data_IF_570267683484
#
_entry.id   IF_570267683484
#
_cell.length_a   1.000
_cell.length_b   1.000
_cell.length_c   1.000
_cell.angle_alpha   90.00
_cell.angle_beta   90.00
_cell.angle_gamma   90.00
#
_symmetry.space_group_name_H-M   'P 1'
#
loop_
_entity.id
_entity.type
_entity.pdbx_description
1 polymer ?
#
# COMPACT_ATOMS: atom_id res chain seq x y z
N UNK A 1 -9.07 -7.56 43.23
CA UNK A 1 -8.20 -8.66 43.45
C UNK A 1 -7.27 -9.50 42.16
N UNK A 2 -6.70 -8.56 41.46
CA UNK A 2 -5.71 -9.01 40.05
C UNK A 2 -4.79 -10.07 40.66
N UNK A 3 -5.10 -11.40 40.69
CA UNK A 3 -3.84 -12.47 40.51
C UNK A 3 -2.68 -11.94 38.83
N UNK A 4 -1.70 -11.51 39.76
CA UNK A 4 -0.44 -11.32 38.93
C UNK A 4 0.24 -12.66 39.12
N UNK A 5 0.04 -13.61 38.55
CA UNK A 5 0.90 -14.31 38.73
C UNK A 5 1.87 -14.60 37.58
N UNK A 6 3.00 -13.65 37.90
CA UNK A 6 4.30 -13.65 37.13
C UNK A 6 5.11 -14.99 37.27
N UNK A 7 4.56 -16.10 36.20
CA UNK A 7 5.04 -17.07 36.23
C UNK A 7 6.72 -17.49 36.24
N UNK A 8 7.04 -17.97 37.67
CA UNK A 8 8.59 -18.50 37.76
C UNK A 8 8.94 -18.73 36.45
N UNK A 9 8.27 -19.51 35.40
CA UNK A 9 8.97 -19.91 34.28
C UNK A 9 9.59 -18.67 33.17
N UNK A 10 8.81 -17.51 33.05
CA UNK A 10 9.46 -16.60 32.40
C UNK A 10 10.53 -15.92 33.46
N UNK A 11 10.57 -15.67 34.83
CA UNK A 11 12.09 -14.92 34.53
C UNK A 11 13.45 -16.37 34.86
N UNK A 12 12.68 -17.68 34.61
CA UNK A 12 14.02 -18.58 34.42
C UNK A 12 14.13 -18.42 33.37
N UNK A 13 13.39 -18.19 31.84
CA UNK A 13 13.41 -18.38 30.51
C UNK A 13 14.82 -17.08 30.25
N UNK A 14 14.22 -15.98 31.20
CA UNK A 14 14.55 -14.73 30.68
C UNK A 14 16.44 -15.07 31.23
N UNK A 15 16.60 -15.30 32.24
CA UNK A 15 18.00 -15.37 33.07
C UNK A 15 18.56 -16.96 31.47
N UNK A 16 18.03 -17.77 31.12
CA UNK A 16 18.55 -18.73 30.52
C UNK A 16 19.30 -18.30 28.84
N UNK A 17 17.97 -17.48 28.48
CA UNK A 17 18.42 -16.14 27.13
C UNK A 17 19.30 -15.31 27.51
N UNK A 18 19.68 -14.79 28.86
CA UNK A 18 20.48 -14.21 29.17
C UNK A 18 22.23 -14.49 28.86
N UNK A 19 22.00 -15.71 29.25
CA UNK A 19 23.12 -16.75 29.48
C UNK A 19 23.76 -17.29 27.98
N UNK A 20 22.74 -17.39 27.12
CA UNK A 20 22.85 -17.70 26.05
C UNK A 20 22.78 -16.83 25.19
N UNK A 21 23.04 -15.50 25.30
CA UNK A 21 23.28 -14.49 24.34
C UNK A 21 24.91 -14.01 24.79
N UNK A 22 25.02 -14.33 26.08
CA UNK A 22 26.05 -13.69 26.27
C UNK A 22 27.23 -14.71 26.23
N UNK A 23 27.02 -15.91 26.09
CA UNK A 23 28.00 -17.22 25.42
C UNK A 23 28.23 -17.27 23.69
N UNK A 24 26.37 -16.87 23.09
CA UNK A 24 26.99 -16.25 21.49
C UNK A 24 27.65 -14.84 21.40
N UNK A 25 27.61 -13.93 22.51
CA UNK A 25 28.09 -12.63 22.23
C UNK A 25 30.00 -13.11 22.44
N UNK A 26 30.26 -14.09 23.32
CA UNK A 26 31.87 -14.25 23.73
C UNK A 26 32.12 -15.34 22.28
N UNK A 27 31.31 -16.47 21.63
CA UNK A 27 31.89 -16.87 20.45
C UNK A 27 31.38 -16.41 19.48
N UNK A 28 31.00 -15.05 19.28
CA UNK A 28 30.87 -14.35 17.86
C UNK A 28 32.66 -13.27 17.95
N UNK A 29 33.01 -13.22 19.16
CA UNK A 29 34.37 -12.80 19.10
C UNK A 29 35.59 -13.89 19.09
N UNK A 30 35.53 -14.09 17.56
CA UNK A 30 36.80 -14.75 17.30
C UNK A 30 37.19 -13.32 15.74
N UNK A 31 37.69 -12.31 16.64
CA UNK A 31 38.77 -11.73 15.66
C UNK A 31 39.44 -12.34 14.47
N UNK A 32 39.56 -12.35 13.20
CA UNK A 32 40.24 -13.23 12.57
C UNK A 32 41.69 -12.05 12.48
N UNK A 33 42.65 -12.60 12.52
CA UNK A 33 43.53 -11.83 12.16
C UNK A 33 43.73 -11.09 11.11
N UNK A 34 44.40 -10.08 11.20
CA UNK A 34 44.33 -8.85 10.12
C UNK A 34 45.32 -9.70 8.45
N UNK A 35 44.55 -9.86 7.66
CA UNK A 35 44.77 -10.48 6.50
C UNK A 35 44.15 -11.36 5.41
N UNK A 36 43.00 -11.89 6.06
CA UNK A 36 42.13 -12.97 5.73
C UNK A 36 40.96 -12.10 4.39
N UNK A 37 41.22 -12.63 3.28
CA UNK A 37 40.00 -12.17 2.35
C UNK A 37 38.68 -12.82 2.55
N UNK A 38 38.11 -11.98 2.93
CA UNK A 38 36.40 -12.65 2.78
C UNK A 38 35.53 -12.43 4.37
N UNK A 39 36.04 -11.94 5.36
CA UNK A 39 34.89 -11.21 6.05
C UNK A 39 34.11 -10.02 5.97
N UNK A 40 33.30 -9.87 5.90
CA UNK A 40 32.39 -8.67 5.86
C UNK A 40 32.51 -8.03 7.89
N UNK A 41 33.82 -7.00 7.79
CA UNK A 41 34.18 -6.29 9.51
C UNK A 41 33.40 -5.40 9.37
N UNK A 42 32.37 -6.04 10.66
CA UNK A 42 31.76 -4.91 11.29
C UNK A 42 32.28 -4.33 11.79
N UNK A 43 32.32 -3.14 11.60
CA UNK A 43 33.32 -1.79 12.37
C UNK A 43 33.32 -1.88 13.80
N UNK A 44 34.38 -1.50 14.34
CA UNK A 44 34.50 -1.46 15.84
C UNK A 44 33.34 -0.17 16.34
N UNK A 45 32.94 0.35 16.12
CA UNK A 45 31.82 1.58 16.31
C UNK A 45 30.70 1.25 16.46
N UNK A 46 30.31 -0.08 15.15
CA UNK A 46 28.67 -0.23 15.09
C UNK A 46 29.18 -1.48 15.99
N UNK A 47 29.89 -2.32 16.22
CA UNK A 47 29.93 -3.40 17.23
C UNK A 47 29.64 -2.31 18.75
N UNK A 48 29.93 -1.41 19.38
CA UNK A 48 30.62 -0.78 20.15
C UNK A 48 28.84 -0.45 20.59
N UNK A 49 28.23 0.30 19.67
CA UNK A 49 26.84 0.90 19.66
C UNK A 49 25.87 -0.05 19.75
N UNK A 50 26.31 -1.28 18.67
CA UNK A 50 25.09 -2.48 19.54
C UNK A 50 25.23 -3.51 20.69
N UNK A 51 26.34 -2.79 21.53
CA UNK A 51 26.67 -3.44 22.57
C UNK A 51 25.90 -2.54 24.00
N UNK A 52 26.07 -1.05 23.64
CA UNK A 52 25.86 0.05 24.29
C UNK A 52 24.55 -0.31 24.01
N UNK A 53 23.49 -0.14 22.89
CA UNK A 53 22.21 -0.50 22.86
C UNK A 53 21.49 -1.86 23.71
N UNK A 54 22.26 -2.90 23.83
CA UNK A 54 21.96 -3.97 24.56
C UNK A 54 21.91 -3.77 26.05
N UNK A 55 22.95 -2.86 25.94
CA UNK A 55 23.31 -2.78 27.31
C UNK A 55 22.26 -1.66 27.95
N UNK A 56 21.93 -0.54 27.64
CA UNK A 56 21.16 0.04 27.64
C UNK A 56 19.49 -0.05 27.77
N UNK A 57 19.31 -1.37 27.17
CA UNK A 57 17.79 -1.51 26.90
C UNK A 57 17.55 -1.86 28.46
N UNK A 58 16.56 -1.35 28.70
CA UNK A 58 15.90 -2.16 30.20
C UNK A 58 14.41 -2.44 29.42
N UNK A 59 14.57 -3.73 30.32
CA UNK A 59 12.94 -4.43 29.41
C UNK A 59 11.62 -4.09 30.11
N UNK A 60 11.06 -3.16 29.82
CA UNK A 60 9.95 -2.61 30.48
C UNK A 60 8.58 -3.31 29.96
N UNK A 61 7.53 -4.24 30.38
CA UNK A 61 6.40 -4.74 30.00
C UNK A 61 5.77 -3.75 29.03
N UNK A 62 5.32 -4.31 28.26
CA UNK A 62 4.72 -2.96 27.12
C UNK A 62 3.10 -4.18 27.36
N UNK A 63 2.38 -3.49 27.79
CA UNK A 63 0.79 -3.97 27.45
C UNK A 63 0.47 -3.66 26.03
N UNK A 64 0.41 -4.68 25.18
CA UNK A 64 0.44 -4.47 24.02
C UNK A 64 -1.25 -5.21 23.66
N UNK A 65 -2.06 -4.35 23.47
CA UNK A 65 -3.51 -5.07 22.59
C UNK A 65 -3.13 -6.19 21.19
N UNK A 66 -3.67 -7.22 21.33
CA UNK A 66 -3.54 -7.97 20.39
C UNK A 66 -4.90 -8.39 20.05
N UNK A 67 -5.05 -9.21 18.74
CA UNK A 67 -6.43 -9.51 18.30
C UNK A 67 -6.00 -11.40 17.76
N UNK A 68 -7.05 -12.09 17.75
CA UNK A 68 -6.44 -13.28 17.06
C UNK A 68 -7.34 -13.87 16.07
N UNK A 69 -7.28 -14.16 14.44
CA UNK A 69 -7.53 -14.31 13.53
C UNK A 69 -8.59 -15.42 14.17
N UNK A 70 -10.23 -15.05 14.39
CA UNK A 70 -10.69 -16.59 14.26
C UNK A 70 -11.31 -17.07 12.89
N UNK A 71 -11.92 -16.30 11.74
CA UNK A 71 -11.79 -17.05 10.48
C UNK A 71 -10.63 -16.52 9.53
N UNK A 72 -10.20 -16.85 8.47
CA UNK A 72 -9.75 -16.36 7.45
C UNK A 72 -10.05 -17.06 5.82
N UNK A 73 -10.48 -16.08 4.55
CA UNK A 73 -10.91 -16.83 3.50
C UNK A 73 -11.14 -15.73 2.60
N UNK A 74 -10.16 -15.80 1.16
CA UNK A 74 -10.59 -15.31 0.55
C UNK A 74 -10.06 -13.54 0.31
N UNK A 75 -9.15 -13.08 1.51
CA UNK A 75 -8.30 -12.48 1.42
C UNK A 75 -9.23 -11.49 2.53
N UNK A 76 -10.01 -12.05 3.17
CA UNK A 76 -11.04 -11.35 4.48
C UNK A 76 -10.30 -12.13 5.78
N UNK A 77 -9.91 -11.68 6.85
CA UNK A 77 -10.10 -11.73 8.00
C UNK A 77 -10.90 -11.25 9.26
N UNK A 78 -11.82 -12.24 10.09
CA UNK A 78 -12.39 -12.10 10.97
C UNK A 78 -11.08 -11.91 12.21
N UNK A 79 -11.09 -11.11 12.89
CA UNK A 79 -10.25 -10.86 14.31
C UNK A 79 -11.07 -10.25 15.82
N UNK A 80 -10.61 -11.48 16.70
CA UNK A 80 -11.17 -11.41 17.87
C UNK A 80 -10.17 -10.51 18.74
N UNK A 81 -10.73 -9.01 19.67
CA UNK A 81 -10.10 -8.74 20.25
C UNK A 81 -9.76 -7.01 19.56
N UNK A 82 -8.58 -5.94 19.75
CA UNK A 82 -8.39 -5.12 19.12
C UNK A 82 -9.08 -4.02 19.54
N UNK A 83 -10.18 -3.91 20.89
CA UNK A 83 -10.97 -3.03 21.45
C UNK A 83 -10.45 -1.54 20.36
N UNK A 84 -9.61 -1.26 20.45
CA UNK A 84 -8.95 0.13 20.15
C UNK A 84 -8.84 0.13 18.89
N UNK A 85 -9.39 -1.10 17.80
CA UNK A 85 -8.83 -0.62 16.27
C UNK A 85 -10.26 0.62 15.78
N UNK A 86 -9.10 1.44 14.67
CA UNK A 86 -10.06 2.27 13.83
C UNK A 86 -10.31 1.61 12.88
N UNK A 87 -11.16 2.21 12.04
CA UNK A 87 -11.86 1.91 10.76
C UNK A 87 -10.69 2.85 9.84
N UNK A 88 -10.22 1.40 8.51
CA UNK A 88 -9.35 2.48 7.82
C UNK A 88 -7.54 1.96 8.45
N UNK A 89 -7.53 1.63 9.71
CA UNK A 89 -5.99 1.27 10.33
C UNK A 89 -6.10 0.24 9.57
N UNK A 90 -4.10 0.27 9.26
CA UNK A 90 -3.68 -0.82 9.41
C UNK A 90 -3.00 -2.09 10.25
N UNK A 91 -3.71 -2.70 10.07
CA UNK A 91 -3.27 -4.12 11.00
C UNK A 91 -1.98 -5.23 10.35
N UNK A 92 -0.81 -5.61 11.60
CA UNK A 92 -0.33 -6.54 11.56
C UNK A 92 -0.39 -7.89 11.59
N UNK A 93 -0.48 -8.64 10.91
CA UNK A 93 -0.68 -10.44 10.81
C UNK A 93 0.87 -11.12 11.45
N UNK A 94 1.07 -11.79 12.57
CA UNK A 94 1.92 -12.44 12.76
C UNK A 94 2.40 -13.43 11.40
N UNK A 95 4.11 -13.36 11.56
CA UNK A 95 4.40 -13.92 9.40
C UNK A 95 4.70 -12.41 8.95
N UNK A 96 4.14 -11.21 9.19
CA UNK A 96 4.79 -10.34 8.81
C UNK A 96 3.37 -9.70 7.41
N UNK A 97 2.36 -10.22 7.47
CA UNK A 97 1.03 -9.87 6.74
C UNK A 97 0.69 -8.54 7.27
N UNK A 98 0.53 -7.98 6.02
CA UNK A 98 -0.58 -6.74 6.67
C UNK A 98 -1.97 -6.72 5.89
N UNK A 99 -3.03 -6.01 6.67
CA UNK A 99 -4.06 -5.46 6.49
C UNK A 99 -4.86 -4.48 6.72
N UNK A 100 -5.77 -4.48 6.66
CA UNK A 100 -6.94 -2.73 6.79
C UNK A 100 -8.25 -3.03 7.14
N UNK A 101 -8.51 -2.82 8.52
CA UNK A 101 -9.71 -2.79 9.16
C UNK A 101 -10.34 -2.11 8.62
N UNK A 102 -11.97 -2.97 7.91
CA UNK A 102 -12.73 -2.42 7.19
C UNK A 102 -14.03 -2.29 8.42
N UNK A 103 -14.78 -3.52 9.13
CA UNK A 103 -15.65 -3.31 10.22
C UNK A 103 -15.13 -3.38 11.71
N UNK A 104 -15.85 -2.68 12.16
CA UNK A 104 -15.64 -3.04 13.83
C UNK A 104 -17.53 -3.37 13.96
N UNK A 105 -17.78 -4.97 14.21
CA UNK A 105 -18.38 -5.55 14.97
C UNK A 105 -18.46 -5.22 16.69
N UNK A 106 -19.51 -5.62 17.23
CA UNK A 106 -19.19 -5.94 18.87
C UNK A 106 -18.32 -7.04 19.45
N UNK A 107 -18.28 -8.04 18.45
CA UNK A 107 -17.16 -9.35 18.60
C UNK A 107 -16.50 -9.53 17.48
N UNK A 108 -16.14 -9.08 17.38
CA UNK A 108 -14.79 -8.69 16.14
C UNK A 108 -14.60 -7.77 15.19
N UNK A 109 -13.43 -7.53 14.97
CA UNK A 109 -13.17 -6.38 13.25
C UNK A 109 -13.11 -7.53 12.31
N UNK A 110 -13.55 -6.93 11.63
CA UNK A 110 -13.00 -7.43 9.54
C UNK A 110 -12.22 -6.45 9.33
N UNK A 111 -10.83 -7.43 8.91
CA UNK A 111 -9.98 -6.89 8.59
C UNK A 111 -9.88 -7.40 6.93
N UNK A 112 -9.39 -6.87 5.60
CA UNK A 112 -8.88 -6.91 4.21
C UNK A 112 -7.32 -7.55 4.62
N UNK A 113 -7.08 -8.92 3.49
CA UNK A 113 -5.86 -8.69 3.71
C UNK A 113 -4.87 -8.38 2.95
N UNK A 114 -3.75 -7.47 2.99
CA UNK A 114 -3.44 -6.56 1.70
C UNK A 114 -2.03 -7.40 1.54
N UNK A 115 -1.52 -8.22 1.97
CA UNK A 115 -0.23 -8.91 1.69
C UNK A 115 -0.29 -10.14 2.57
N UNK A 116 1.03 -11.16 2.07
CA UNK A 116 1.34 -12.45 2.82
C UNK A 116 -0.24 -13.02 3.31
N UNK A 117 -1.15 -13.05 2.45
CA UNK A 117 -2.48 -13.82 3.23
C UNK A 117 -1.90 -15.54 3.12
N UNK A 118 -1.65 -16.51 2.33
CA UNK A 118 -1.04 -17.40 2.48
C UNK A 118 -0.33 -18.15 3.94
N UNK A 119 0.23 -17.09 4.46
CA UNK A 119 0.84 -17.57 5.78
C UNK A 119 -0.37 -17.34 7.35
N UNK A 120 -1.58 -16.39 6.76
CA UNK A 120 -2.45 -16.40 8.06
C UNK A 120 -3.30 -17.33 7.74
N UNK A 121 -3.65 -17.80 8.95
CA UNK A 121 -4.39 -18.88 9.43
C UNK A 121 -5.45 -18.52 10.67
N UNK A 122 -6.31 -19.65 10.71
CA UNK A 122 -7.07 -19.38 12.48
C UNK A 122 -6.04 -19.54 13.39
N UNK A 123 -6.19 -18.19 14.51
CA UNK A 123 -5.44 -18.50 15.97
C UNK A 123 -3.91 -17.41 15.32
N UNK A 124 -3.86 -16.84 14.36
CA UNK A 124 -2.99 -16.01 14.02
C UNK A 124 -3.25 -14.64 14.60
N UNK A 125 -1.87 -14.47 15.29
CA UNK A 125 -1.87 -12.80 16.17
C UNK A 125 -1.92 -11.78 15.38
N UNK A 126 -2.85 -10.75 15.56
CA UNK A 126 -3.28 -9.75 15.01
C UNK A 126 -2.35 -8.63 15.74
N UNK A 127 -2.10 -7.59 15.15
CA UNK A 127 -1.85 -6.34 16.22
C UNK A 127 -2.51 -5.00 15.25
N UNK A 128 -2.99 -4.01 15.80
CA UNK A 128 -3.11 -2.60 15.81
C UNK A 128 -1.67 -1.83 14.99
N UNK A 129 -1.55 -1.15 13.87
CA UNK A 129 -0.20 -0.21 14.43
C UNK A 129 -0.59 0.96 14.45
N UNK A 130 -1.87 1.46 14.87
CA UNK A 130 -2.04 2.68 15.32
C UNK A 130 -2.33 4.10 14.32
N UNK A 131 -1.95 3.49 12.89
CA UNK A 131 -1.83 4.21 11.66
C UNK A 131 -2.79 3.91 10.89
N UNK A 132 -3.90 4.64 10.14
CA UNK A 132 -4.47 5.14 8.53
C UNK A 132 -3.59 4.76 7.73
N UNK A 133 -4.22 3.45 6.76
CA UNK A 133 -3.98 3.33 5.80
C UNK A 133 -3.12 4.41 4.85
N UNK A 134 -2.06 4.06 4.50
CA UNK A 134 -1.06 5.43 3.43
C UNK A 134 0.03 4.59 2.69
N UNK A 135 0.35 5.35 1.89
CA UNK A 135 1.46 4.93 0.68
C UNK A 135 2.36 5.88 0.60
N UNK A 136 3.43 5.32 0.02
CA UNK A 136 4.80 6.35 -0.13
C UNK A 136 4.04 6.79 -1.37
N UNK A 137 4.54 8.51 -1.56
CA UNK A 137 4.38 9.77 -2.19
C UNK A 137 5.54 10.24 -2.59
N UNK A 138 5.45 11.44 -3.85
CA UNK A 138 6.39 11.60 -4.24
C UNK A 138 6.95 11.34 -5.85
N UNK A 139 8.24 12.25 -5.98
CA UNK A 139 8.72 12.28 -7.29
C UNK A 139 9.82 11.06 -7.83
N UNK A 140 9.42 10.34 -6.68
CA UNK A 140 10.39 9.21 -6.79
C UNK A 140 9.85 8.07 -7.08
N UNK A 141 8.40 8.11 -7.08
CA UNK A 141 7.35 6.67 -7.98
C UNK A 141 7.31 7.24 -9.38
N UNK A 142 7.67 8.48 -9.89
CA UNK A 142 7.59 8.94 -11.49
C UNK A 142 8.71 8.25 -12.32
N UNK A 143 7.79 7.65 -13.17
CA UNK A 143 7.93 6.49 -14.22
C UNK A 143 8.20 4.97 -13.57
N UNK A 144 7.74 5.04 -12.66
CA UNK A 144 7.81 3.41 -11.75
C UNK A 144 6.72 2.97 -12.17
N UNK A 145 6.74 1.36 -11.77
CA UNK A 145 5.57 0.91 -11.54
C UNK A 145 5.05 0.45 -10.48
N UNK A 146 4.00 0.13 -9.87
CA UNK A 146 3.87 0.35 -8.27
C UNK A 146 2.94 -0.48 -7.94
N UNK A 147 2.85 -1.34 -6.83
CA UNK A 147 1.38 -2.51 -6.28
C UNK A 147 0.26 -1.29 -5.77
N UNK A 148 -0.74 -1.42 -5.20
CA UNK A 148 -1.42 -0.19 -4.51
C UNK A 148 -1.20 -0.05 -2.70
N UNK A 149 -0.07 -0.64 -2.22
CA UNK A 149 1.03 -0.71 -0.94
C UNK A 149 2.08 0.42 -1.45
N UNK A 150 2.48 0.63 -2.43
CA UNK A 150 3.45 1.58 -3.41
C UNK A 150 4.97 0.66 -3.47
N UNK A 151 4.67 -0.84 -3.25
CA UNK A 151 5.98 -1.09 -3.57
C UNK A 151 6.18 -1.44 -5.24
N UNK A 152 7.71 -1.40 -5.30
CA UNK A 152 7.81 -1.40 -6.70
C UNK A 152 7.51 -2.62 -7.60
N UNK A 153 7.02 -2.97 -8.75
CA UNK A 153 6.53 -4.10 -9.84
C UNK A 153 7.07 -4.78 -11.07
N UNK A 154 8.10 -3.33 -11.61
CA UNK A 154 9.02 -2.67 -12.41
C UNK A 154 10.34 -3.77 -12.30
N UNK A 155 10.78 -4.15 -11.73
CA UNK A 155 12.08 -4.47 -11.23
C UNK A 155 13.16 -3.32 -11.41
N UNK A 156 12.72 -2.09 -11.31
CA UNK A 156 13.56 -1.30 -11.43
C UNK A 156 14.68 -0.85 -9.17
N UNK A 157 14.77 -1.71 -8.92
CA UNK A 157 15.02 -1.88 -7.80
C UNK A 157 14.12 -1.03 -6.42
N UNK A 158 14.38 -0.90 -5.50
CA UNK A 158 13.48 -0.35 -4.69
C UNK A 158 13.09 1.14 -5.01
N UNK A 159 12.33 1.97 -3.84
CA UNK A 159 11.64 3.05 -3.97
C UNK A 159 11.72 4.04 -2.68
N UNK A 160 12.82 4.59 -2.77
CA UNK A 160 13.18 5.48 -1.66
C UNK A 160 12.11 6.71 -1.02
N UNK A 161 10.93 6.43 -1.15
CA UNK A 161 10.18 7.91 -0.80
C UNK A 161 10.37 8.26 0.23
N UNK A 162 10.20 9.15 0.62
CA UNK A 162 10.60 10.24 1.71
C UNK A 162 9.16 10.50 2.75
N UNK A 163 7.82 10.45 1.32
CA UNK A 163 6.95 10.96 2.81
C UNK A 163 5.50 10.18 2.24
N UNK A 164 4.81 10.38 2.87
CA UNK A 164 3.78 8.95 2.73
C UNK A 164 2.43 9.76 2.63
N UNK A 165 1.42 9.69 2.39
CA UNK A 165 0.15 10.19 2.49
C UNK A 165 -0.87 8.92 2.61
N UNK A 166 -2.12 9.33 3.37
CA UNK A 166 -3.21 8.16 3.87
C UNK A 166 -4.01 8.63 2.45
N UNK A 167 -4.33 7.01 2.35
CA UNK A 167 -5.07 6.64 0.90
C UNK A 167 -6.18 7.14 0.96
N UNK A 168 -7.25 7.05 2.28
CA UNK A 168 -8.11 7.97 2.74
C UNK A 168 -8.09 9.08 3.09
N UNK A 169 -8.41 10.70 2.24
CA UNK A 169 -8.58 11.77 2.73
C UNK A 169 -9.80 12.43 2.52
N UNK A 170 -10.05 13.70 3.33
CA UNK A 170 -11.33 14.10 3.22
C UNK A 170 -11.40 15.24 1.27
N UNK A 171 -12.24 14.95 0.50
CA UNK A 171 -11.83 15.72 -0.46
C UNK A 171 -11.83 17.11 -0.41
N UNK A 172 -11.28 18.22 -1.08
CA UNK A 172 -11.56 19.70 -0.45
C UNK A 172 -12.94 19.99 -1.15
N UNK A 173 -13.05 20.64 0.02
CA UNK A 173 -14.32 21.41 0.91
C UNK A 173 -14.66 22.39 -0.81
N UNK A 174 -16.05 23.08 -1.03
CA UNK A 174 -16.66 23.86 -1.79
C UNK A 174 -15.91 25.33 -2.02
N UNK A 175 -15.55 25.66 -0.83
CA UNK A 175 -14.65 26.86 -0.78
C UNK A 175 -13.59 27.00 -1.22
N UNK A 176 -13.05 25.61 -1.07
CA UNK A 176 -11.44 25.24 -1.88
C UNK A 176 -11.49 25.24 -3.05
N UNK A 177 -12.30 25.29 -3.78
CA UNK A 177 -12.50 24.48 -5.33
C UNK A 177 -12.71 26.17 -6.03
N UNK A 178 -12.09 26.29 -7.44
CA UNK A 178 -12.31 27.50 -8.35
C UNK A 178 -13.03 26.71 -9.41
N UNK A 179 -13.88 26.88 -10.42
CA UNK A 179 -14.27 27.08 -11.45
C UNK A 179 -13.67 26.47 -12.69
N UNK A 180 -13.24 25.23 -13.24
CA UNK A 180 -12.80 24.81 -14.52
C UNK A 180 -12.74 25.82 -15.43
N UNK A 181 -11.01 26.66 -15.60
CA UNK A 181 -10.98 27.35 -16.74
C UNK A 181 -9.59 26.71 -17.41
N UNK A 182 -8.94 26.18 -17.53
CA UNK A 182 -7.48 25.94 -18.29
C UNK A 182 -7.90 24.17 -18.67
N UNK A 183 -7.75 24.62 -19.90
CA UNK A 183 -7.66 23.36 -21.05
C UNK A 183 -6.86 22.13 -20.83
N UNK A 184 -7.62 20.97 -20.81
CA UNK A 184 -6.69 19.84 -20.44
C UNK A 184 -6.72 18.98 -22.11
N UNK A 185 -6.03 19.11 -23.02
CA UNK A 185 -5.52 18.59 -24.33
C UNK A 185 -5.65 16.98 -24.62
N UNK A 186 -6.88 16.09 -24.85
CA UNK A 186 -6.11 14.67 -25.04
C UNK A 186 -5.23 14.14 -26.46
N UNK A 187 -5.20 15.50 -27.56
CA UNK A 187 -4.77 15.55 -28.60
C UNK A 187 -5.67 14.45 -29.66
N UNK A 188 -6.67 14.32 -29.46
CA UNK A 188 -8.12 13.79 -30.20
C UNK A 188 -8.75 14.52 -30.54
N UNK A 189 -8.56 15.03 -31.74
CA UNK A 189 -9.92 16.24 -32.74
C UNK A 189 -11.17 16.39 -32.14
N UNK A 190 -11.65 14.68 -32.04
CA UNK A 190 -13.06 14.50 -31.96
C UNK A 190 -13.05 14.94 -30.54
N UNK A 191 -12.43 14.48 -29.44
CA UNK A 191 -12.76 14.60 -28.24
C UNK A 191 -12.78 16.18 -28.10
N UNK A 192 -11.50 17.25 -28.38
CA UNK A 192 -10.98 18.13 -27.77
C UNK A 192 -12.22 18.95 -28.36
N UNK A 193 -12.52 18.78 -29.83
CA UNK A 193 -13.90 19.70 -30.05
C UNK A 193 -15.31 19.24 -29.80
N UNK A 194 -15.78 18.28 -29.36
CA UNK A 194 -16.82 18.14 -29.32
C UNK A 194 -16.92 18.03 -27.74
N UNK A 195 -15.99 17.66 -26.80
CA UNK A 195 -16.21 17.30 -25.50
C UNK A 195 -14.95 17.64 -24.72
N UNK A 196 -14.78 19.23 -24.72
CA UNK A 196 -13.15 19.63 -24.33
C UNK A 196 -13.71 19.12 -22.69
N UNK A 197 -12.37 18.80 -22.30
CA UNK A 197 -11.79 18.11 -20.80
C UNK A 197 -11.15 20.04 -20.01
N UNK A 198 -11.09 19.66 -19.27
CA UNK A 198 -10.49 21.14 -17.95
C UNK A 198 -9.65 20.38 -16.91
N UNK A 199 -8.94 20.95 -16.55
CA UNK A 199 -7.69 20.68 -15.77
C UNK A 199 -8.63 20.79 -14.28
N UNK A 200 -9.29 19.62 -13.74
CA UNK A 200 -9.62 19.56 -12.74
C UNK A 200 -10.96 18.86 -12.50
N UNK A 201 -11.40 18.75 -13.89
CA UNK A 201 -12.75 18.31 -14.48
C UNK A 201 -12.31 16.42 -14.26
N UNK A 202 -13.88 15.86 -14.28
CA UNK A 202 -13.89 14.43 -14.30
C UNK A 202 -14.84 13.85 -15.63
N UNK A 203 -14.24 13.39 -16.36
CA UNK A 203 -14.72 12.99 -17.38
C UNK A 203 -14.84 11.34 -17.60
N UNK A 204 -16.30 11.01 -17.77
CA UNK A 204 -15.96 9.74 -17.65
C UNK A 204 -15.79 8.99 -19.44
N UNK A 205 -15.35 7.91 -19.46
CA UNK A 205 -14.79 7.01 -21.13
C UNK A 205 -15.93 6.17 -20.44
N UNK A 206 -17.17 6.06 -20.88
CA UNK A 206 -18.08 4.74 -21.16
C UNK A 206 -18.10 3.96 -22.68
N UNK A 207 -18.42 2.85 -22.66
CA UNK A 207 -18.22 2.11 -23.99
C UNK A 207 -18.15 0.53 -23.55
N UNK A 208 -18.47 -0.55 -25.04
CA UNK A 208 -18.76 -1.62 -24.77
C UNK A 208 -17.22 -2.27 -24.67
N UNK A 209 -17.01 -3.51 -24.32
CA UNK A 209 -15.56 -4.13 -24.74
C UNK A 209 -15.26 -3.91 -25.65
N UNK A 210 -13.82 -3.91 -25.96
CA UNK A 210 -12.88 -3.80 -27.08
C UNK A 210 -13.47 -2.46 -27.96
N UNK A 211 -13.71 -1.68 -27.42
CA UNK A 211 -13.97 0.12 -28.37
C UNK A 211 -13.21 1.10 -28.38
N UNK A 212 -12.01 0.78 -27.67
CA UNK A 212 -10.67 1.63 -27.67
C UNK A 212 -10.63 2.36 -26.43
N UNK A 213 -11.28 2.43 -25.48
CA UNK A 213 -11.13 3.34 -24.17
C UNK A 213 -10.28 3.41 -23.14
N UNK A 214 -8.96 2.22 -23.55
CA UNK A 214 -7.84 2.66 -22.50
C UNK A 214 -6.86 3.41 -23.56
N UNK A 215 -7.16 3.37 -24.79
CA UNK A 215 -6.39 3.67 -25.72
C UNK A 215 -6.75 5.28 -25.83
N UNK A 216 -7.97 5.61 -25.82
CA UNK A 216 -8.26 7.17 -25.41
C UNK A 216 -7.94 7.64 -24.41
N UNK A 217 -7.76 7.03 -23.75
CA UNK A 217 -7.20 7.08 -22.16
C UNK A 217 -5.87 7.31 -21.70
N UNK A 218 -4.50 6.01 -22.70
CA UNK A 218 -3.73 6.79 -22.94
C UNK A 218 -2.77 7.78 -23.88
N UNK A 219 -3.75 7.75 -25.02
CA UNK A 219 -3.69 8.72 -26.02
C UNK A 219 -3.08 10.48 -25.02
N UNK A 220 -4.16 10.23 -24.25
CA UNK A 220 -4.68 11.13 -23.13
C UNK A 220 -3.65 11.57 -22.53
N UNK A 221 -2.96 10.88 -21.89
CA UNK A 221 -1.83 10.85 -21.01
C UNK A 221 -0.28 11.40 -21.71
N UNK A 222 -0.11 10.71 -23.02
CA UNK A 222 0.93 11.04 -24.29
C UNK A 222 0.68 12.15 -24.43
N UNK A 223 -0.33 12.81 -24.96
CA UNK A 223 -0.27 14.13 -24.75
C UNK A 223 0.02 15.55 -23.92
N UNK A 224 0.13 14.86 -22.71
CA UNK A 224 0.57 15.83 -21.96
C UNK A 224 2.21 16.24 -21.88
N UNK A 225 2.74 14.99 -22.72
CA UNK A 225 4.19 15.69 -23.17
C UNK A 225 4.72 16.55 -23.01
N UNK A 226 5.10 17.46 -21.65
CA UNK A 226 5.73 19.12 -22.26
C UNK A 226 4.74 20.03 -21.50
N UNK A 227 3.22 19.70 -21.11
CA UNK A 227 2.41 20.10 -20.73
C UNK A 227 2.74 21.19 -19.35
N UNK A 228 3.47 19.99 -18.97
CA UNK A 228 3.74 20.15 -17.15
C UNK A 228 2.48 19.77 -16.22
N UNK A 229 1.96 18.52 -17.13
CA UNK A 229 1.13 17.91 -16.49
C UNK A 229 1.41 16.52 -15.62
N UNK A 230 1.70 16.45 -14.35
CA UNK A 230 1.86 14.89 -14.12
C UNK A 230 0.41 13.97 -14.70
N UNK A 231 1.05 12.55 -14.16
CA UNK A 231 0.27 11.54 -15.03
C UNK A 231 0.03 10.47 -13.88
N UNK A 232 -1.13 10.00 -13.34
CA UNK A 232 -1.45 8.92 -13.11
C UNK A 232 -1.95 7.99 -13.74
N UNK A 233 -1.46 6.82 -13.67
CA UNK A 233 -2.14 5.51 -14.25
C UNK A 233 -2.57 4.39 -13.56
N UNK A 234 -4.26 4.05 -13.06
CA UNK A 234 -4.05 3.10 -12.42
C UNK A 234 -4.87 1.94 -12.86
N UNK A 235 -4.27 0.72 -13.05
CA UNK A 235 -4.81 -0.59 -13.79
C UNK A 235 -5.31 -1.24 -12.67
N UNK A 236 -6.65 -1.57 -12.51
CA UNK A 236 -7.60 -2.55 -11.67
C UNK A 236 -8.13 -3.94 -12.61
N UNK A 237 -7.72 -4.64 -11.74
CA UNK A 237 -8.19 -5.40 -11.93
C UNK A 237 -7.84 -6.54 -13.98
N UNK A 238 -7.06 -5.39 -14.48
CA UNK A 238 -6.36 -5.95 -15.79
C UNK A 238 -5.52 -7.76 -15.60
N UNK A 239 -5.62 -7.53 -16.94
CA UNK A 239 -4.16 -8.71 -17.18
C UNK A 239 -3.10 -8.10 -17.09
N UNK A 240 -2.42 -8.79 -16.47
CA UNK A 240 -0.53 -8.32 -16.11
C UNK A 240 -0.49 -7.85 -17.62
N UNK A 241 -0.43 -8.87 -18.55
CA UNK A 241 0.20 -8.47 -19.85
C UNK A 241 -0.31 -6.83 -20.69
N UNK A 242 -1.80 -6.94 -20.95
CA UNK A 242 -2.10 -5.87 -20.77
C UNK A 242 -2.14 -4.70 -20.00
N UNK A 243 -1.40 -4.59 -18.86
CA UNK A 243 -0.89 -3.52 -17.90
C UNK A 243 0.57 -3.38 -18.94
N UNK A 244 1.71 -4.37 -18.88
CA UNK A 244 3.01 -4.44 -19.82
C UNK A 244 3.34 -3.73 -20.78
N UNK A 245 2.14 -4.24 -22.16
CA UNK A 245 1.69 -3.30 -22.95
C UNK A 245 1.74 -1.99 -22.78
N UNK A 246 0.16 -1.34 -21.99
CA UNK A 246 0.18 -0.18 -21.52
C UNK A 246 1.88 0.66 -21.25
N UNK A 247 2.36 0.25 -20.48
CA UNK A 247 3.49 0.70 -19.75
C UNK A 247 4.79 0.57 -21.33
N UNK A 248 4.65 -0.33 -21.68
CA UNK A 248 5.84 -0.78 -23.31
C UNK A 248 5.30 1.06 -23.82
N UNK A 249 3.90 1.49 -24.35
CA UNK A 249 3.68 2.14 -25.39
C UNK A 249 3.91 3.50 -24.68
N UNK A 250 3.64 3.94 -22.81
CA UNK A 250 3.92 4.81 -22.68
C UNK A 250 5.30 5.26 -22.46
N UNK A 251 6.51 4.24 -22.81
CA UNK A 251 7.97 4.17 -22.68
C UNK A 251 8.51 4.92 -23.80
N UNK A 252 8.07 4.06 -25.29
CA UNK A 252 8.05 4.28 -26.43
C UNK A 252 7.55 5.88 -26.94
N UNK A 253 6.67 6.37 -26.00
CA UNK A 253 5.99 7.94 -26.63
C UNK A 253 7.01 8.70 -25.38
N UNK A 254 7.78 8.07 -24.53
CA UNK A 254 8.53 8.86 -23.79
C UNK A 254 7.41 10.12 -22.45
N UNK A 255 5.96 9.39 -22.26
CA UNK A 255 5.58 10.10 -21.37
C UNK A 255 5.70 8.78 -20.19
N UNK A 256 6.45 7.36 -20.18
CA UNK A 256 6.50 7.04 -18.56
C UNK A 256 7.07 7.50 -18.01
N UNK A 257 8.28 8.80 -17.99
CA UNK A 257 8.95 9.62 -17.19
C UNK A 257 8.06 10.44 -16.02
N UNK A 258 7.01 11.28 -16.58
CA UNK A 258 5.89 11.75 -15.74
C UNK A 258 4.69 10.84 -15.64
N UNK A 259 4.83 9.42 -15.24
CA UNK A 259 3.48 8.58 -15.12
C UNK A 259 4.20 8.03 -13.93
N UNK A 260 2.95 7.64 -13.36
CA UNK A 260 2.90 6.99 -12.11
C UNK A 260 1.92 5.40 -12.72
N UNK A 261 2.67 4.64 -12.82
CA UNK A 261 1.68 3.33 -12.68
C UNK A 261 0.99 2.70 -11.59
N UNK A 262 -0.25 2.46 -11.48
CA UNK A 262 -0.72 1.71 -9.69
C UNK A 262 -1.13 0.74 -10.47
N UNK A 263 -0.66 -0.50 -10.61
CA UNK A 263 -1.19 -2.22 -10.95
C UNK A 263 -1.85 -2.82 -9.74
N UNK A 264 -2.85 -3.06 -9.71
CA UNK A 264 -3.82 -4.50 -9.58
C UNK A 264 -4.73 -5.26 -10.95
N UNK A 265 -3.68 -6.62 -10.69
CA UNK A 265 -3.68 -6.78 -11.65
C UNK A 265 -4.93 -7.87 -11.40
N UNK A 266 -5.73 -8.62 -12.54
CA UNK A 266 -6.69 -9.57 -12.11
C UNK A 266 -6.26 -10.74 -11.41
N UNK A 267 -5.25 -11.17 -11.21
CA UNK A 267 -4.80 -12.31 -10.16
C UNK A 267 -4.02 -11.60 -8.86
N UNK A 268 -4.32 -10.57 -8.78
CA UNK A 268 -4.37 -10.03 -7.48
C UNK A 268 -5.62 -10.51 -6.66
N UNK A 269 -5.39 -10.26 -5.18
CA UNK A 269 -6.93 -10.47 -4.69
C UNK A 269 -7.23 -8.97 -4.70
N UNK A 270 -8.86 -9.36 -4.21
CA UNK A 270 -9.84 -8.15 -4.34
C UNK A 270 -9.20 -7.24 -3.55
N UNK A 271 -9.17 -7.11 -2.42
CA UNK A 271 -8.74 -6.46 -1.30
C UNK A 271 -7.61 -5.63 -2.11
N UNK A 272 -6.56 -5.90 -2.69
CA UNK A 272 -5.50 -5.27 -3.22
C UNK A 272 -6.25 -3.92 -4.30
N UNK A 273 -7.02 -4.73 -4.94
CA UNK A 273 -7.86 -4.33 -6.45
C UNK A 273 -8.96 -2.74 -5.61
N UNK A 274 -9.39 -3.78 -4.82
CA UNK A 274 -10.00 -2.15 -3.54
C UNK A 274 -9.55 -1.34 -3.38
N UNK A 275 -8.66 -1.39 -2.81
CA UNK A 275 -7.56 -0.06 -2.28
C UNK A 275 -6.92 0.65 -3.55
N UNK A 276 -6.66 -0.27 -4.69
CA UNK A 276 -6.15 0.83 -5.94
C UNK A 276 -6.42 1.67 -6.52
N UNK A 277 -7.85 2.74 -6.63
CA UNK A 277 -7.97 4.05 -7.06
C UNK A 277 -7.72 5.09 -5.70
N UNK A 278 -7.96 4.47 -4.43
CA UNK A 278 -7.21 5.46 -3.55
C UNK A 278 -6.24 5.50 -3.34
N UNK A 279 -5.43 4.72 -3.47
CA UNK A 279 -3.40 4.52 -3.48
C UNK A 279 -3.46 5.47 -4.41
N UNK A 280 -3.72 5.33 -6.05
CA UNK A 280 -3.34 6.38 -7.01
C UNK A 280 -4.08 7.63 -6.94
N UNK A 281 -5.44 7.62 -6.34
CA UNK A 281 -5.60 9.46 -5.76
C UNK A 281 -4.25 10.38 -4.98
N UNK A 282 -4.33 9.20 -3.84
CA UNK A 282 -3.10 9.89 -2.74
C UNK A 282 -2.03 10.00 -3.82
N UNK A 283 -1.16 9.35 -4.57
CA UNK A 283 -0.67 9.75 -5.24
C UNK A 283 -0.66 11.02 -5.91
N UNK A 284 -1.99 10.88 -6.71
CA UNK A 284 -2.17 12.36 -7.41
C UNK A 284 -2.04 13.43 -6.73
N UNK A 285 -2.73 13.02 -5.70
CA UNK A 285 -3.23 14.22 -4.45
C UNK A 285 -2.08 15.22 -3.94
N UNK A 286 -1.11 14.31 -3.89
CA UNK A 286 0.12 14.63 -3.06
C UNK A 286 0.94 15.68 -4.40
N UNK A 287 0.93 15.69 -5.12
CA UNK A 287 1.44 16.87 -6.39
C UNK A 287 0.29 17.80 -6.75
N UNK A 288 -1.13 17.45 -6.65
CA UNK A 288 -2.32 18.87 -6.58
C UNK A 288 -1.56 19.75 -5.36
N UNK A 289 -1.75 18.91 -4.05
CA UNK A 289 -1.20 19.73 -2.88
C UNK A 289 -0.17 20.45 -2.87
N UNK A 290 0.91 19.99 -3.82
CA UNK A 290 2.22 20.80 -4.33
C UNK A 290 2.27 21.80 -5.35
N UNK A 291 1.04 21.81 -5.51
CA UNK A 291 0.32 22.98 -6.87
C UNK A 291 0.63 22.59 -8.08
N UNK A 292 0.60 21.18 -8.20
CA UNK A 292 1.15 20.89 -9.88
C UNK A 292 -0.55 20.31 -10.31
N UNK A 293 -0.71 20.89 -11.78
CA UNK A 293 -1.83 20.18 -12.43
C UNK A 293 -1.18 18.12 -12.86
N UNK A 294 -2.47 17.44 -12.48
CA UNK A 294 -2.49 16.45 -12.40
C UNK A 294 -3.57 15.23 -13.25
N UNK A 295 -3.03 14.35 -14.55
CA UNK A 295 -4.21 13.82 -15.18
C UNK A 295 -3.80 12.44 -13.94
N UNK A 296 -5.41 11.43 -13.90
CA UNK A 296 -5.70 10.48 -13.13
C UNK A 296 -6.41 9.86 -14.45
N UNK A 297 -6.28 8.53 -14.56
CA UNK A 297 -7.17 7.51 -15.49
C UNK A 297 -6.81 6.55 -14.80
N UNK A 298 -8.31 5.48 -14.26
CA UNK A 298 -8.53 4.61 -13.84
C UNK A 298 -9.56 3.76 -14.72
N UNK A 299 -8.85 2.66 -14.67
CA UNK A 299 -8.65 1.17 -15.68
C UNK A 299 -9.05 0.22 -15.05
N UNK A 300 -9.94 -0.13 -14.66
CA UNK A 300 -11.17 0.12 -15.06
C UNK A 300 -12.40 -0.08 -13.18
N UNK A 301 -13.13 1.47 -13.46
CA UNK A 301 -13.42 1.10 -12.02
C UNK A 301 -14.91 -0.15 -11.89
N UNK A 302 -15.16 -0.59 -12.58
CA UNK A 302 -16.29 -1.13 -13.19
C UNK A 302 -15.88 -2.64 -12.47
N UNK A 303 -14.54 -3.26 -12.51
CA UNK A 303 -13.60 -4.16 -11.94
C UNK A 303 -13.08 -3.71 -10.50
N UNK A 304 -13.25 -2.68 -9.84
CA UNK A 304 -13.43 -2.05 -8.45
C UNK A 304 -14.61 -2.38 -7.86
N UNK A 305 -15.72 -1.59 -8.34
CA UNK A 305 -16.88 -2.04 -8.26
C UNK A 305 -17.09 -3.81 -8.25
N UNK A 306 -17.16 -4.70 -8.47
CA UNK A 306 -17.04 -5.98 -8.47
C UNK A 306 -15.70 -6.45 -7.20
N UNK A 307 -14.75 -6.58 -7.45
CA UNK A 307 -13.77 -6.37 -6.29
C UNK A 307 -14.33 -5.68 -4.50
N UNK A 308 -14.66 -4.45 -4.58
CA UNK A 308 -15.98 -4.13 -3.45
C UNK A 308 -16.84 -5.38 -3.34
N UNK A 309 -17.91 -5.52 -4.11
CA UNK A 309 -18.55 -6.33 -3.88
C UNK A 309 -18.03 -7.82 -3.22
N UNK A 310 -17.56 -8.00 -3.61
CA UNK A 310 -16.70 -9.33 -3.02
C UNK A 310 -16.27 -8.95 -1.74
N UNK A 311 -15.69 -8.00 -1.29
CA UNK A 311 -14.83 -7.87 0.05
C UNK A 311 -16.14 -7.83 0.75
N UNK A 312 -17.23 -7.14 0.82
CA UNK A 312 -18.44 -6.54 1.27
C UNK A 312 -19.18 -8.16 1.28
N UNK A 313 -19.23 -8.70 0.61
CA UNK A 313 -19.83 -10.42 1.15
C UNK A 313 -19.21 -11.02 1.90
N UNK A 314 -17.73 -11.50 1.57
CA UNK A 314 -16.93 -12.07 2.52
C UNK A 314 -16.81 -11.65 3.87
N UNK A 315 -17.43 -9.78 4.00
CA UNK A 315 -17.49 -9.50 5.42
C UNK A 315 -18.90 -9.90 6.05
N UNK A 316 -20.36 -10.33 5.27
CA UNK A 316 -21.45 -10.33 5.15
C UNK A 316 -22.15 -9.45 5.49
N UNK A 317 -22.27 -8.35 4.93
CA UNK A 317 -22.16 -7.17 4.62
C UNK A 317 -23.91 -7.60 3.43
N UNK A 318 -25.05 -6.77 4.18
CA UNK A 318 -26.16 -7.09 3.45
C UNK A 318 -26.01 -6.78 1.54
N UNK A 319 -26.17 -7.78 0.71
CA UNK A 319 -26.26 -7.08 -0.31
C UNK A 319 -27.38 -6.00 -0.92
N UNK A 320 -27.25 -5.51 -2.04
CA UNK A 320 -27.98 -4.18 -2.62
C UNK A 320 -28.31 -5.25 -3.90
N UNK A 321 -28.74 -4.30 -5.09
CA UNK A 321 -29.21 -4.33 -6.45
C UNK A 321 -27.79 -5.18 -7.28
N UNK A 322 -27.58 -6.00 -8.06
CA UNK A 322 -27.04 -6.92 -8.55
C UNK A 322 -25.75 -7.54 -7.51
N UNK A 323 -26.45 -7.24 -6.23
CA UNK A 323 -25.42 -7.96 -4.82
C UNK A 323 -24.86 -7.16 -4.51
#
# INVERSE_FOLDING_TARGET
>A
MGNTVVDASLSRWLEELRAKLADHLRAAVTIPAPGEPGGVGLSRETLRSAIELVRSYTPAPVVEEVGTVVAVGDGVARVSGLPSAMAGELVVFDGGGEGMVLDLDVDAVGCIVLSGGDRIVEGTVVRCTGRVADVPVGEELLGRVVNPLGDPVDGKGPILARTRRQIEGPAPGVADREPVSVPLQTGILAVDAMVPIGRGQRELIIGDRQTGKTSIAVDAIISQKGSGVLCVYVAIGQKASSIAQTVSVLEEHGALPYTIVVAASASDPAPLQYVAPYAGCAMAEHFMYSGKDVLIVYDDLSKHAAAHREVALLLRRPPGREA
#
